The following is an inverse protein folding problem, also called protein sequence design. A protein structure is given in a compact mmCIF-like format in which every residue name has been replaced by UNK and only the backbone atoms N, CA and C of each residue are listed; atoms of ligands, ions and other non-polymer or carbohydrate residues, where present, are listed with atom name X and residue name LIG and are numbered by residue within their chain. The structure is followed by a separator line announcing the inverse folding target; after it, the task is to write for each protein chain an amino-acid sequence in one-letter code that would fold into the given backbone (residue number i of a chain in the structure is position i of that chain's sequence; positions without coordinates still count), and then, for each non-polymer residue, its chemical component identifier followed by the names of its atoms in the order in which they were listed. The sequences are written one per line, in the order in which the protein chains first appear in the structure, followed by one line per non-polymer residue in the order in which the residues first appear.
data_IF_724052548114
#
_entry.id   IF_724052548114
#
_cell.length_a   1.000
_cell.length_b   1.000
_cell.length_c   1.000
_cell.angle_alpha   90.00
_cell.angle_beta   90.00
_cell.angle_gamma   90.00
#
_symmetry.space_group_name_H-M   'P 1'
#
loop_
_entity.id
_entity.type
_entity.pdbx_description
1 polymer ?
#
# COMPACT_ATOMS: atom_id res chain seq x y z
N UNK A 1 5.25 3.72 19.29
CA UNK A 1 4.22 4.18 18.94
C UNK A 1 2.83 3.80 19.39
N UNK A 2 2.13 4.25 20.17
CA UNK A 2 0.36 3.79 20.67
C UNK A 2 -0.37 3.16 19.47
N UNK A 3 -1.44 2.14 19.95
CA UNK A 3 -2.26 1.96 18.70
C UNK A 3 -2.75 3.36 18.21
N UNK A 4 -3.61 4.02 18.76
CA UNK A 4 -4.73 5.19 18.74
C UNK A 4 -3.77 5.69 17.52
N UNK A 5 -2.16 6.18 17.72
CA UNK A 5 -1.78 6.70 16.64
C UNK A 5 -1.57 6.08 15.78
N UNK A 6 -1.03 4.71 15.55
CA UNK A 6 -1.45 3.74 14.71
C UNK A 6 -2.31 3.49 13.74
N UNK A 7 -3.73 3.90 14.00
CA UNK A 7 -4.57 3.97 13.43
C UNK A 7 -4.47 4.89 12.72
N UNK A 8 -4.42 6.46 13.20
CA UNK A 8 -5.11 7.55 13.03
C UNK A 8 -3.85 7.52 11.97
N UNK A 9 -2.38 7.07 11.72
CA UNK A 9 -2.00 7.49 10.74
C UNK A 9 -2.40 6.32 9.39
N UNK A 10 -2.52 5.31 10.12
CA UNK A 10 -3.39 4.33 9.13
C UNK A 10 -4.39 4.60 7.91
N UNK A 11 -5.12 5.03 9.07
CA UNK A 11 -6.93 5.55 8.28
C UNK A 11 -6.20 7.05 7.09
N UNK A 12 -5.08 7.63 7.28
CA UNK A 12 -5.01 8.73 6.39
C UNK A 12 -4.15 8.25 5.66
N UNK A 13 -3.37 7.26 5.54
CA UNK A 13 -3.03 6.74 4.51
C UNK A 13 -3.77 5.77 3.65
N UNK A 14 -4.40 5.02 4.01
CA UNK A 14 -5.90 4.01 3.22
C UNK A 14 -6.52 4.82 2.89
N UNK A 15 -6.60 5.99 3.51
CA UNK A 15 -7.84 7.35 3.22
C UNK A 15 -7.28 7.77 1.09
N UNK A 16 -6.09 8.31 1.62
CA UNK A 16 -5.35 8.77 0.41
C UNK A 16 -5.05 8.29 -0.79
N UNK A 17 -4.38 6.49 -0.44
CA UNK A 17 -4.48 5.49 -1.15
C UNK A 17 -5.80 5.60 -2.29
N UNK A 18 -7.04 5.16 -1.22
CA UNK A 18 -8.01 4.89 -2.03
C UNK A 18 -8.95 6.32 -2.73
N UNK A 19 -8.13 7.70 -2.24
CA UNK A 19 -8.41 8.84 -3.58
C UNK A 19 -7.70 8.74 -4.29
N UNK A 20 -6.09 8.48 -4.82
CA UNK A 20 -5.52 8.88 -5.51
C UNK A 20 -5.59 7.44 -6.70
N UNK A 21 -6.39 6.42 -6.15
CA UNK A 21 -6.49 5.10 -6.74
C UNK A 21 -7.61 5.37 -7.51
N UNK A 22 -8.74 6.40 -7.03
CA UNK A 22 -10.03 6.48 -7.85
C UNK A 22 -9.91 7.93 -8.93
N UNK A 23 -8.61 7.95 -9.12
CA UNK A 23 -8.53 9.43 -9.94
C UNK A 23 -8.34 10.22 -8.94
N UNK A 24 -8.29 10.64 -7.69
CA UNK A 24 -7.63 11.65 -7.01
C UNK A 24 -6.23 12.09 -7.05
N UNK A 25 -6.22 13.64 -6.22
CA UNK A 25 -4.69 14.28 -6.57
C UNK A 25 -3.84 13.39 -5.34
N UNK A 26 -2.47 13.02 -5.61
CA UNK A 26 -1.62 12.53 -4.73
C UNK A 26 -1.21 13.76 -3.65
N UNK A 27 -1.76 14.50 -3.66
CA UNK A 27 -0.99 15.30 -2.66
C UNK A 27 -0.64 15.34 -0.90
N UNK A 28 -2.21 14.67 -0.79
CA UNK A 28 -2.42 14.11 0.49
C UNK A 28 -1.30 12.71 0.77
N UNK A 29 -1.49 11.81 -0.26
CA UNK A 29 -0.70 10.74 -0.16
C UNK A 29 1.01 10.93 -0.10
N UNK A 30 1.57 11.58 -1.27
CA UNK A 30 2.92 12.20 -0.78
C UNK A 30 3.56 12.44 0.06
N UNK A 31 2.37 13.83 0.91
CA UNK A 31 2.57 14.01 2.28
C UNK A 31 2.81 12.98 3.53
N UNK A 32 2.46 12.28 3.11
CA UNK A 32 2.27 10.75 4.07
C UNK A 32 3.90 9.94 3.91
N UNK A 33 4.49 10.17 3.08
CA UNK A 33 5.54 9.73 2.74
C UNK A 33 6.41 10.23 3.04
N UNK A 34 7.70 9.67 3.54
CA UNK A 34 9.07 10.83 4.08
C UNK A 34 9.67 10.60 2.25
N UNK A 35 10.76 12.00 2.41
CA UNK A 35 11.39 11.63 1.14
C UNK A 35 12.11 10.54 0.71
N UNK A 36 12.84 9.79 2.00
CA UNK A 36 13.24 8.77 1.03
C UNK A 36 12.51 7.23 1.38
N UNK A 37 11.54 7.18 1.69
CA UNK A 37 10.75 6.29 1.80
C UNK A 37 11.14 5.01 0.75
N UNK A 38 11.13 3.62 1.44
CA UNK A 38 11.11 2.23 0.55
C UNK A 38 9.90 1.76 0.02
N UNK A 39 9.69 1.09 -0.87
CA UNK A 39 8.46 0.23 -0.82
C UNK A 39 8.76 -1.08 -1.17
N UNK A 40 8.94 -2.46 -0.17
CA UNK A 40 9.36 -3.33 -0.97
C UNK A 40 7.87 -4.05 -1.26
N UNK A 41 7.91 -5.32 -2.65
CA UNK A 41 7.05 -5.80 -2.81
C UNK A 41 7.73 -6.98 -3.64
N UNK A 42 7.33 -8.13 -2.66
CA UNK A 42 8.19 -9.23 -3.05
C UNK A 42 7.46 -10.38 -4.14
N UNK A 43 7.59 -10.72 -4.53
CA UNK A 43 7.02 -11.83 -5.47
C UNK A 43 7.75 -11.46 -7.11
N UNK A 44 7.15 -12.09 -7.69
CA UNK A 44 7.33 -12.45 -9.49
C UNK A 44 6.75 -11.60 -10.62
N UNK A 45 5.50 -10.68 -10.26
CA UNK A 45 4.85 -9.74 -10.92
C UNK A 45 5.74 -8.77 -12.02
N UNK A 46 5.03 -8.44 -12.68
CA UNK A 46 6.00 -6.76 -13.46
C UNK A 46 6.37 -5.85 -11.97
N UNK A 47 4.99 -5.89 -11.35
CA UNK A 47 5.23 -4.90 -10.30
C UNK A 47 5.79 -4.96 -9.12
N UNK A 48 6.45 -6.05 -8.35
CA UNK A 48 7.39 -7.00 -7.64
C UNK A 48 8.86 -5.73 -7.87
N UNK A 49 9.37 -5.90 -6.32
CA UNK A 49 10.90 -5.13 -6.62
C UNK A 49 11.09 -3.75 -5.49
N UNK A 50 11.72 -3.48 -4.86
CA UNK A 50 12.24 -2.43 -4.15
C UNK A 50 12.05 -0.80 -4.96
N UNK A 51 11.33 0.16 -4.34
CA UNK A 51 11.04 1.27 -5.10
C UNK A 51 11.23 1.85 -3.99
N UNK A 52 12.49 3.07 -4.47
CA UNK A 52 13.03 3.65 -3.62
C UNK A 52 12.80 5.37 -3.48
N UNK A 53 12.64 6.10 -2.99
CA UNK A 53 12.07 7.63 -2.82
C UNK A 53 10.73 7.97 -3.07
N UNK A 54 10.16 8.83 -3.25
CA UNK A 54 8.60 9.37 -3.33
C UNK A 54 8.66 9.16 -4.76
N UNK A 55 8.81 9.43 -5.98
CA UNK A 55 8.33 9.46 -7.00
C UNK A 55 8.76 7.87 -7.50
N UNK A 56 9.41 7.29 -6.86
CA UNK A 56 9.43 5.92 -7.48
C UNK A 56 8.27 4.74 -7.05
N UNK A 57 7.88 4.97 -5.27
CA UNK A 57 6.90 4.48 -4.88
C UNK A 57 5.47 5.51 -5.24
N UNK A 58 5.13 6.52 -5.55
CA UNK A 58 4.09 7.33 -6.39
C UNK A 58 4.21 6.42 -8.01
N UNK A 59 5.14 6.07 -8.53
CA UNK A 59 5.16 5.30 -9.64
C UNK A 59 4.11 4.40 -9.79
N UNK A 60 4.98 3.34 -8.79
CA UNK A 60 4.23 2.40 -8.55
C UNK A 60 2.67 1.99 -8.11
N UNK A 61 2.23 2.91 -7.17
CA UNK A 61 1.05 3.20 -7.07
C UNK A 61 -0.03 3.45 -8.06
N UNK A 62 1.04 4.30 -9.22
CA UNK A 62 0.40 4.87 -10.58
C UNK A 62 0.11 3.79 -11.27
N UNK A 63 1.21 2.64 -11.41
CA UNK A 63 0.84 1.54 -12.42
C UNK A 63 -0.03 0.71 -11.72
N UNK A 64 -0.45 0.28 -10.81
CA UNK A 64 -1.97 -0.29 -10.12
C UNK A 64 -3.01 0.56 -9.98
N UNK A 65 -3.15 1.37 -10.05
CA UNK A 65 -4.10 2.48 -10.39
C UNK A 65 -4.49 2.41 -11.95
N UNK A 66 -3.64 2.45 -12.89
CA UNK A 66 -4.19 2.03 -14.27
C UNK A 66 -4.37 0.98 -14.69
N UNK A 67 -3.37 -0.64 -14.00
CA UNK A 67 -3.81 -1.21 -14.22
C UNK A 67 -5.08 -1.86 -13.89
N UNK A 68 -5.83 -0.99 -12.78
CA UNK A 68 -6.90 -1.85 -12.74
C UNK A 68 -7.95 -0.71 -13.05
N UNK A 69 -7.75 0.50 -13.53
CA UNK A 69 -8.56 1.28 -14.45
C UNK A 69 -9.37 2.51 -13.58
N UNK A 70 -8.72 2.65 -12.13
CA UNK A 70 -9.39 3.15 -11.36
C UNK A 70 -10.42 2.46 -10.00
N UNK A 71 -10.29 1.51 -9.93
CA UNK A 71 -11.33 0.30 -9.51
C UNK A 71 -10.65 -0.05 -8.31
N UNK A 72 -9.19 -0.01 -7.64
CA UNK A 72 -8.17 -0.26 -6.93
C UNK A 72 -9.09 0.15 -5.68
N UNK A 73 -9.16 -0.35 -4.41
CA UNK A 73 -9.54 -0.05 -3.25
C UNK A 73 -9.28 -0.74 -2.30
N UNK A 74 -8.71 0.09 -1.23
CA UNK A 74 -8.20 -1.12 0.23
C UNK A 74 -9.35 -0.40 1.38
N UNK A 75 -9.40 -1.77 2.29
CA UNK A 75 -10.13 -2.36 3.51
C UNK A 75 -9.56 -2.46 4.70
N UNK A 76 -8.84 -2.17 5.40
CA UNK A 76 -7.82 -2.25 6.62
C UNK A 76 -8.95 -2.86 7.68
N UNK A 77 -8.50 -4.08 8.01
CA UNK A 77 -9.19 -5.08 8.95
C UNK A 77 -8.61 -4.77 10.34
N UNK A 78 -6.92 -4.79 10.71
CA UNK A 78 -6.95 -4.87 11.36
C UNK A 78 -5.25 -3.95 11.53
N UNK A 79 -4.79 -3.89 12.74
CA UNK A 79 -3.69 -3.20 13.21
C UNK A 79 -3.25 -4.19 14.20
N UNK A 80 -1.78 -3.89 14.18
CA UNK A 80 -0.63 -4.29 14.77
C UNK A 80 0.11 -3.26 15.65
N UNK A 81 0.94 -3.24 16.52
CA UNK A 81 2.20 -2.50 16.98
C UNK A 81 2.65 -3.33 17.53
N UNK A 82 4.18 -3.09 17.14
CA UNK A 82 5.27 -3.36 17.58
C UNK A 82 5.97 -2.43 18.40
N UNK A 83 7.27 -2.94 19.08
CA UNK A 83 8.07 -2.01 19.63
C UNK A 83 8.96 -0.86 18.81
N UNK A 84 8.85 0.04 19.15
CA UNK A 84 9.27 2.01 19.03
C UNK A 84 8.41 1.89 17.68
N UNK A 85 8.92 2.19 16.50
CA UNK A 85 7.97 2.68 15.57
C UNK A 85 7.66 1.84 14.28
N UNK A 86 7.42 0.52 14.82
CA UNK A 86 6.99 -0.15 13.12
C UNK A 86 5.33 -0.70 13.73
N UNK A 87 4.89 -0.60 12.90
CA UNK A 87 3.53 -0.78 12.79
C UNK A 87 3.13 -2.39 11.61
N UNK A 88 1.96 -2.88 11.63
CA UNK A 88 1.16 -3.08 10.74
C UNK A 88 -0.31 -3.21 10.12
N UNK A 89 -0.57 -3.54 9.27
CA UNK A 89 -1.91 -3.65 8.78
C UNK A 89 -2.33 -4.34 8.28
N UNK A 90 -3.00 -5.52 8.58
CA UNK A 90 -3.96 -6.50 7.83
C UNK A 90 -4.96 -5.71 6.73
N UNK A 91 -4.83 -5.80 5.51
CA UNK A 91 -5.49 -5.35 4.90
C UNK A 91 -6.02 -5.86 3.20
N UNK A 92 -7.08 -5.75 3.33
CA UNK A 92 -8.02 -6.34 2.01
C UNK A 92 -7.78 -5.61 0.57
N UNK A 93 -7.33 -5.94 -0.42
CA UNK A 93 -7.26 -5.29 -1.59
C UNK A 93 -8.48 -6.14 -2.92
N UNK A 94 -9.30 -5.02 -3.48
CA UNK A 94 -9.95 -5.58 -4.60
C UNK A 94 -10.08 -4.26 -6.00
N UNK A 95 -9.99 -5.53 -6.67
CA UNK A 95 -10.08 -4.12 -7.99
C UNK A 95 -9.99 -5.49 -9.12
N UNK A 96 -10.84 -4.29 -10.58
CA UNK A 96 -10.92 -5.27 -11.36
C UNK A 96 -9.91 -4.87 -12.35
N UNK A 97 -9.34 -6.43 -12.75
CA UNK A 97 -7.98 -5.73 -13.51
C UNK A 97 -8.39 -7.03 -15.53
N UNK A 98 -8.10 -6.97 -16.24
CA UNK A 98 -8.19 -6.89 -17.12
C UNK A 98 -9.70 -7.73 -17.53
N UNK A 99 -10.79 -6.93 -17.06
CA UNK A 99 -11.93 -7.47 -16.75
C UNK A 99 -12.34 -8.50 -15.99
N UNK A 100 -11.65 -8.59 -15.14
CA UNK A 100 -12.12 -9.87 -14.30
C UNK A 100 -12.01 -8.90 -12.70
N UNK A 101 -12.70 -9.12 -12.05
CA UNK A 101 -12.67 -8.56 -10.23
C UNK A 101 -11.98 -9.48 -9.32
N UNK A 102 -10.92 -9.06 -8.69
CA UNK A 102 -9.54 -10.01 -8.00
C UNK A 102 -10.28 -9.07 -6.38
N UNK A 103 -9.80 -10.13 -5.52
CA UNK A 103 -9.87 -9.96 -3.91
C UNK A 103 -8.42 -10.66 -3.18
N UNK A 104 -7.60 -9.52 -2.72
CA UNK A 104 -6.75 -10.45 -1.55
C UNK A 104 -6.96 -9.71 -0.89
N UNK A 105 -6.16 -10.28 0.10
CA UNK A 105 -5.11 -9.81 1.43
C UNK A 105 -3.49 -9.49 1.71
N UNK A 106 -3.56 -8.73 2.54
CA UNK A 106 -2.35 -8.52 2.83
C UNK A 106 -1.73 -7.79 4.14
N UNK A 107 -0.64 -8.05 4.54
CA UNK A 107 -0.08 -7.89 5.35
C UNK A 107 1.36 -6.64 5.61
N UNK A 108 0.54 -5.38 5.39
CA UNK A 108 2.15 -4.39 5.25
C UNK A 108 2.52 -4.04 6.32
N UNK A 109 4.03 -4.55 6.11
CA UNK A 109 4.87 -3.83 7.30
C UNK A 109 5.30 -2.73 7.14
N UNK A 110 5.09 -1.34 8.57
CA UNK A 110 5.34 -0.35 8.10
C UNK A 110 6.77 0.10 9.31
N UNK A 111 7.46 1.04 8.60
CA UNK A 111 8.32 1.95 9.78
C UNK A 111 8.00 3.31 9.42
N UNK A 112 7.51 3.79 10.65
CA UNK A 112 7.02 5.00 10.88
C UNK A 112 8.12 5.83 11.19
N UNK A 113 8.32 7.34 10.99
CA UNK A 113 9.21 8.42 11.09
C UNK A 113 8.21 9.93 11.56
N UNK A 114 8.13 10.11 12.66
CA UNK A 114 7.29 11.29 13.09
C UNK A 114 5.55 11.17 12.30
N UNK A 115 5.23 11.21 11.81
CA UNK A 115 3.84 11.05 11.43
C UNK A 115 4.21 10.34 9.76
N UNK A 116 5.33 10.16 9.28
CA UNK A 116 4.80 9.70 7.65
C UNK A 116 5.30 8.28 8.21
N UNK A 117 5.29 7.48 6.73
CA UNK A 117 5.36 6.13 6.39
C UNK A 117 7.25 6.22 6.13
N UNK A 118 8.25 5.74 6.62
CA UNK A 118 9.38 5.65 6.26
C UNK A 118 9.48 4.33 5.52
N UNK A 119 9.22 3.16 5.75
CA UNK A 119 9.48 2.26 4.70
C UNK A 119 7.83 1.37 4.48
N UNK A 120 7.99 0.60 4.00
CA UNK A 120 6.95 -0.87 3.63
C UNK A 120 7.32 -1.89 3.07
N UNK A 121 7.03 -2.92 3.89
CA UNK A 121 7.17 -4.21 3.09
C UNK A 121 5.77 -4.89 3.11
N UNK A 122 5.08 -5.29 1.67
CA UNK A 122 3.94 -5.63 1.39
C UNK A 122 3.68 -6.77 1.60
N UNK A 123 3.40 -7.68 2.50
CA UNK A 123 3.62 -9.33 2.58
C UNK A 123 2.07 -9.94 2.06
N UNK A 124 1.99 -10.45 0.96
CA UNK A 124 0.98 -10.93 0.78
C UNK A 124 0.49 -12.28 1.70
N UNK A 125 -1.32 -12.52 1.57
CA UNK A 125 -1.04 -13.56 2.38
C UNK A 125 -1.14 -15.24 1.29
N UNK A 126 -1.40 -14.90 0.09
CA UNK A 126 -0.84 -15.74 -0.86
C UNK A 126 -0.50 -14.99 -2.52
N UNK A 127 1.09 -15.35 -1.81
CA UNK A 127 1.87 -14.78 -2.90
C UNK A 127 1.57 -15.38 -4.61
N UNK A 128 1.07 -16.79 -4.64
CA UNK A 128 1.15 -17.37 -5.89
C UNK A 128 -0.15 -16.71 -6.74
N UNK A 129 -1.48 -16.57 -5.37
CA UNK A 129 -2.35 -15.51 -6.15
C UNK A 129 -2.05 -14.33 -6.45
N UNK A 130 -1.23 -13.24 -5.49
CA UNK A 130 -0.93 -12.02 -5.74
C UNK A 130 -0.66 -11.57 -6.76
N UNK A 131 0.99 -12.24 -7.21
CA UNK A 131 1.59 -12.35 -8.76
C UNK A 131 0.47 -12.72 -9.73
N UNK A 132 -0.16 -13.94 -9.49
CA UNK A 132 -1.27 -13.96 -10.97
C UNK A 132 -2.11 -13.07 -11.00
N UNK A 133 -2.30 -11.78 -9.62
CA UNK A 133 -3.59 -11.04 -10.06
C UNK A 133 -2.68 -9.34 -10.72
N UNK A 134 -1.85 -9.13 -9.88
CA UNK A 134 -1.04 -8.26 -10.72
C UNK A 134 0.19 -8.60 -12.37
N UNK A 135 0.20 -9.85 -13.07
CA UNK A 135 0.61 -10.33 -14.22
C UNK A 135 -0.59 -10.67 -15.13
N UNK A 136 -1.08 -9.39 -15.49
CA UNK A 136 -2.46 -9.67 -16.25
C UNK A 136 -1.77 -10.26 -17.81
#
# INVERSE_FOLDING_TARGET
MDRTSAVALLDRLHRAQNEFYAGGPADALEGLLTPGITWTVPGHSPLAGIYRGRPQVLGYFSMRRDLAGGTFRLNRRDVLVGDGDRIAALTDGRATIAGAEHHWSTVGLYDVAGQQVAACWLLALDQTAFDAIWTP
#
